data_IF_089329804758
#
_entry.id   IF_089329804758
#
_cell.length_a   1.000
_cell.length_b   1.000
_cell.length_c   1.000
_cell.angle_alpha   90.00
_cell.angle_beta   90.00
_cell.angle_gamma   90.00
#
_symmetry.space_group_name_H-M   'P 1'
#
loop_
_entity.id
_entity.type
_entity.pdbx_description
1 polymer ?
#
# COMPACT_ATOMS: atom_id res chain seq x y z
N UNK A 1 -102.49 -53.95 29.33
CA UNK A 1 -103.34 -54.63 28.54
C UNK A 1 -101.83 -54.92 27.59
N UNK A 2 -102.18 -56.08 26.80
CA UNK A 2 -101.48 -56.62 26.21
C UNK A 2 -100.50 -55.94 25.02
N UNK A 3 -98.87 -56.38 24.88
CA UNK A 3 -98.39 -57.66 25.22
C UNK A 3 -97.17 -56.96 24.02
N UNK A 4 -95.66 -57.71 24.50
CA UNK A 4 -94.68 -57.96 23.86
C UNK A 4 -94.55 -57.78 22.35
N UNK A 5 -92.95 -57.65 21.94
CA UNK A 5 -91.41 -57.81 22.79
C UNK A 5 -90.03 -58.13 21.88
N UNK A 6 -89.15 -57.40 22.54
CA UNK A 6 -87.86 -58.20 22.58
C UNK A 6 -86.74 -58.28 21.04
N UNK A 7 -85.81 -58.24 20.69
CA UNK A 7 -84.62 -57.86 21.36
C UNK A 7 -83.66 -57.65 20.04
N UNK A 8 -82.23 -56.94 21.05
CA UNK A 8 -80.94 -56.58 20.58
C UNK A 8 -80.89 -55.53 19.91
N UNK A 9 -79.52 -54.65 20.42
CA UNK A 9 -78.49 -53.66 19.81
C UNK A 9 -77.50 -54.08 19.04
N UNK A 10 -76.89 -53.15 18.39
CA UNK A 10 -76.84 -52.19 17.60
C UNK A 10 -75.75 -51.90 16.39
N UNK A 11 -76.34 -51.11 15.14
CA UNK A 11 -75.64 -50.37 14.29
C UNK A 11 -76.07 -49.32 13.33
N UNK A 12 -75.33 -48.12 13.59
CA UNK A 12 -75.45 -46.98 12.79
C UNK A 12 -75.02 -45.71 12.82
N UNK A 13 -73.45 -46.60 12.39
CA UNK A 13 -72.03 -45.71 12.14
C UNK A 13 -71.85 -45.37 11.03
N UNK A 14 -72.30 -44.89 9.62
CA UNK A 14 -72.28 -45.65 8.56
C UNK A 14 -72.90 -43.85 7.78
N UNK A 15 -72.68 -42.92 7.75
CA UNK A 15 -72.28 -41.71 6.29
C UNK A 15 -71.11 -41.70 6.58
N UNK A 16 -70.14 -42.32 6.47
CA UNK A 16 -68.59 -42.87 5.90
C UNK A 16 -68.51 -43.52 4.63
N UNK A 17 -68.25 -43.65 3.70
CA UNK A 17 -67.92 -44.40 2.48
C UNK A 17 -69.00 -44.35 1.18
N UNK A 18 -69.00 -43.00 0.77
CA UNK A 18 -69.39 -43.26 -0.83
C UNK A 18 -68.67 -42.19 -1.46
N UNK A 19 -67.95 -41.28 -1.78
CA UNK A 19 -66.91 -41.01 -2.80
C UNK A 19 -65.81 -41.41 -2.52
N UNK A 20 -65.10 -41.89 -2.71
CA UNK A 20 -63.84 -42.98 -3.06
C UNK A 20 -63.66 -43.38 -4.47
N UNK A 21 -63.68 -42.13 -5.28
CA UNK A 21 -62.50 -42.78 -6.81
C UNK A 21 -62.88 -41.33 -7.08
N UNK A 22 -61.68 -41.37 -8.10
CA UNK A 22 -61.42 -39.84 -8.59
C UNK A 22 -61.12 -38.85 -8.12
N UNK A 23 -60.30 -38.56 -7.12
CA UNK A 23 -58.90 -37.71 -7.23
C UNK A 23 -57.79 -37.97 -6.31
N UNK A 24 -57.37 -39.08 -6.63
CA UNK A 24 -55.92 -39.84 -6.14
C UNK A 24 -55.08 -39.72 -7.25
N UNK A 25 -54.15 -38.59 -7.81
CA UNK A 25 -53.44 -38.34 -8.90
C UNK A 25 -52.85 -36.43 -8.63
N UNK A 26 -52.63 -35.98 -7.70
CA UNK A 26 -51.44 -35.25 -7.48
C UNK A 26 -51.65 -34.63 -6.35
N UNK A 27 -50.29 -34.07 -5.74
CA UNK A 27 -49.68 -33.71 -4.57
C UNK A 27 -49.78 -34.58 -3.08
N UNK A 28 -48.72 -35.74 -3.66
CA UNK A 28 -47.85 -36.26 -2.48
C UNK A 28 -46.32 -35.89 -2.67
N UNK A 29 -46.14 -34.91 -2.36
CA UNK A 29 -44.61 -34.56 -1.95
C UNK A 29 -44.63 -32.90 -0.92
N UNK A 30 -43.37 -33.08 -0.02
CA UNK A 30 -43.34 -31.73 0.70
C UNK A 30 -44.38 -30.93 1.39
N UNK A 31 -45.14 -31.50 2.72
CA UNK A 31 -45.57 -30.30 3.43
C UNK A 31 -44.62 -29.98 5.06
N UNK A 32 -43.97 -28.91 4.71
CA UNK A 32 -42.92 -28.19 5.35
C UNK A 32 -43.38 -27.92 6.56
N UNK A 33 -43.03 -28.18 7.78
CA UNK A 33 -43.67 -28.60 9.32
C UNK A 33 -43.30 -26.80 9.60
N UNK A 34 -44.21 -26.17 9.62
CA UNK A 34 -44.54 -24.78 10.28
C UNK A 34 -43.53 -25.05 11.57
N UNK A 35 -43.15 -23.90 12.16
CA UNK A 35 -42.38 -24.20 13.73
C UNK A 35 -43.00 -22.93 14.35
N UNK A 36 -43.63 -23.60 15.09
CA UNK A 36 -44.89 -22.87 16.45
C UNK A 36 -43.61 -22.33 17.79
N UNK A 37 -43.61 -21.16 17.98
CA UNK A 37 -43.22 -20.66 18.89
C UNK A 37 -41.74 -20.09 18.38
N UNK A 38 -41.85 -20.02 17.05
CA UNK A 38 -40.24 -19.98 16.76
C UNK A 38 -40.31 -18.21 16.07
N UNK A 39 -39.41 -17.70 15.70
CA UNK A 39 -39.27 -16.38 14.49
C UNK A 39 -37.56 -16.20 14.10
N UNK A 40 -37.70 -15.85 12.59
CA UNK A 40 -36.48 -15.30 12.08
C UNK A 40 -36.56 -13.91 12.15
N UNK A 41 -35.61 -13.29 13.29
CA UNK A 41 -35.82 -11.88 13.51
C UNK A 41 -34.79 -11.40 12.51
N UNK A 42 -34.45 -9.64 12.56
CA UNK A 42 -33.19 -9.05 11.72
C UNK A 42 -33.38 -8.79 10.19
N UNK A 43 -34.19 -10.23 9.48
CA UNK A 43 -34.06 -10.20 8.35
C UNK A 43 -35.57 -10.24 7.13
N UNK A 44 -36.10 -9.44 8.09
CA UNK A 44 -37.68 -9.14 7.53
C UNK A 44 -37.24 -7.84 6.92
N UNK A 45 -37.67 -7.79 5.20
CA UNK A 45 -37.96 -6.79 5.04
C UNK A 45 -39.31 -6.20 4.47
N UNK A 46 -40.69 -7.22 4.28
CA UNK A 46 -41.91 -7.06 3.71
C UNK A 46 -43.03 -6.92 4.70
N UNK A 47 -43.40 -6.50 5.53
CA UNK A 47 -44.62 -7.16 6.35
C UNK A 47 -46.14 -6.39 5.81
N UNK A 48 -46.79 -7.42 5.97
CA UNK A 48 -48.17 -8.07 5.21
C UNK A 48 -49.11 -7.75 6.24
N UNK A 49 -50.05 -6.81 6.45
CA UNK A 49 -51.19 -6.64 7.28
C UNK A 49 -52.63 -7.30 6.69
N UNK A 50 -53.08 -7.56 7.75
CA UNK A 50 -55.08 -8.23 7.15
C UNK A 50 -54.88 -9.93 6.50
N UNK A 51 -53.38 -10.55 6.96
CA UNK A 51 -53.47 -11.59 6.34
C UNK A 51 -54.11 -12.88 7.36
N UNK A 52 -54.85 -12.61 7.25
CA UNK A 52 -56.23 -13.66 7.50
C UNK A 52 -56.09 -15.01 6.78
N UNK A 53 -55.28 -15.96 7.75
CA UNK A 53 -54.91 -17.33 7.67
C UNK A 53 -52.91 -17.20 6.59
N UNK A 54 -52.27 -18.29 7.29
CA UNK A 54 -51.02 -18.29 6.53
C UNK A 54 -51.12 -18.12 4.60
N UNK A 55 -51.85 -18.65 4.39
CA UNK A 55 -52.21 -18.88 2.52
C UNK A 55 -51.86 -17.33 1.36
N UNK A 56 -52.06 -16.25 2.61
CA UNK A 56 -51.69 -14.94 2.00
C UNK A 56 -49.89 -14.88 2.39
N UNK A 57 -49.71 -14.53 2.83
CA UNK A 57 -48.52 -14.96 3.27
C UNK A 57 -47.06 -15.93 2.52
N UNK A 58 -47.74 -17.17 2.16
CA UNK A 58 -47.42 -18.05 1.18
C UNK A 58 -47.34 -17.33 -0.28
N UNK A 59 -48.24 -16.96 -0.92
CA UNK A 59 -48.77 -16.45 -1.80
C UNK A 59 -47.60 -14.81 -2.38
N UNK A 60 -47.87 -14.17 -1.18
CA UNK A 60 -46.76 -13.41 -1.26
C UNK A 60 -45.16 -13.40 -1.12
N UNK A 61 -44.93 -14.36 -0.35
CA UNK A 61 -43.41 -15.07 -0.52
C UNK A 61 -43.41 -15.46 -1.71
N UNK A 62 -44.19 -16.30 -2.32
CA UNK A 62 -43.99 -16.99 -3.56
C UNK A 62 -43.46 -15.76 -5.05
N UNK A 63 -44.34 -14.97 -4.72
CA UNK A 63 -44.17 -13.77 -5.54
C UNK A 63 -43.24 -12.95 -5.08
N UNK A 64 -42.42 -12.90 -4.36
CA UNK A 64 -41.38 -11.82 -4.17
C UNK A 64 -39.81 -13.42 -4.11
N UNK A 65 -39.22 -12.80 -5.11
CA UNK A 65 -37.88 -13.57 -5.47
C UNK A 65 -37.02 -13.24 -4.07
N UNK A 66 -36.91 -12.69 -3.37
CA UNK A 66 -36.14 -11.95 -1.97
C UNK A 66 -36.83 -12.56 -0.99
N UNK A 67 -38.18 -13.29 -1.59
CA UNK A 67 -38.66 -13.99 -0.12
C UNK A 67 -37.84 -15.14 0.10
N UNK A 68 -37.73 -15.44 1.28
CA UNK A 68 -36.81 -17.02 1.53
C UNK A 68 -37.67 -17.60 2.58
N UNK A 69 -37.98 -16.85 3.56
CA UNK A 69 -38.76 -17.64 4.66
C UNK A 69 -40.04 -16.44 4.78
N UNK A 70 -40.47 -16.85 6.25
CA UNK A 70 -41.62 -15.45 6.89
C UNK A 70 -42.00 -15.77 7.93
N UNK A 71 -42.41 -14.97 8.65
CA UNK A 71 -42.91 -15.15 10.21
C UNK A 71 -44.38 -15.12 10.44
N UNK A 72 -45.18 -15.84 10.45
CA UNK A 72 -46.89 -15.42 10.81
C UNK A 72 -47.29 -15.18 12.05
N UNK A 73 -47.78 -13.98 12.35
CA UNK A 73 -48.41 -13.57 13.96
C UNK A 73 -49.59 -13.58 14.07
N UNK A 74 -49.98 -15.15 14.39
CA UNK A 74 -51.16 -15.39 14.35
C UNK A 74 -52.27 -14.39 15.94
N UNK A 75 -51.55 -14.01 16.24
CA UNK A 75 -52.38 -13.11 17.14
C UNK A 75 -52.30 -10.92 16.42
N UNK A 76 -52.11 -11.38 15.12
CA UNK A 76 -52.52 -9.89 14.18
C UNK A 76 -52.83 -10.43 13.28
N UNK A 77 -52.89 -11.20 12.49
CA UNK A 77 -53.05 -11.80 11.05
C UNK A 77 -52.38 -11.11 10.59
N UNK A 78 -51.24 -10.97 10.86
CA UNK A 78 -49.64 -10.46 9.65
C UNK A 78 -48.50 -11.14 9.36
N UNK A 79 -48.49 -11.14 8.54
CA UNK A 79 -46.75 -12.04 7.96
C UNK A 79 -45.53 -10.93 7.76
N UNK A 80 -44.43 -10.97 8.14
CA UNK A 80 -43.49 -10.33 8.13
C UNK A 80 -42.40 -11.61 7.58
N UNK A 81 -42.04 -11.01 6.15
CA UNK A 81 -41.64 -12.01 4.56
C UNK A 81 -39.92 -11.44 5.12
N UNK A 82 -38.93 -12.21 5.07
CA UNK A 82 -37.54 -12.70 5.43
C UNK A 82 -37.20 -12.96 4.64
N UNK A 83 -35.55 -11.84 4.09
CA UNK A 83 -34.78 -12.48 2.85
C UNK A 83 -33.83 -13.48 3.02
N UNK A 84 -34.05 -14.43 4.23
CA UNK A 84 -33.16 -15.56 5.09
C UNK A 84 -33.60 -16.39 5.76
N UNK A 85 -32.84 -17.59 5.75
CA UNK A 85 -33.64 -18.58 6.23
C UNK A 85 -32.92 -18.93 8.25
N UNK A 86 -33.70 -19.64 8.44
CA UNK A 86 -32.96 -20.38 9.94
C UNK A 86 -31.63 -21.16 9.82
N UNK A 87 -31.24 -21.63 8.40
CA UNK A 87 -30.29 -22.49 8.22
C UNK A 87 -28.77 -21.49 7.93
N UNK A 88 -29.30 -20.13 7.29
CA UNK A 88 -28.41 -19.26 6.73
C UNK A 88 -28.36 -18.20 7.93
N UNK A 89 -29.22 -17.70 8.56
CA UNK A 89 -29.10 -16.98 10.12
C UNK A 89 -29.14 -17.79 11.45
N UNK A 90 -28.51 -18.89 11.79
CA UNK A 90 -29.40 -19.90 13.31
C UNK A 90 -28.80 -18.87 13.76
N UNK A 91 -28.14 -18.36 14.12
CA UNK A 91 -28.01 -17.39 15.39
C UNK A 91 -29.40 -15.95 15.50
N UNK A 92 -30.22 -15.93 14.37
CA UNK A 92 -31.40 -14.89 14.27
C UNK A 92 -32.74 -15.79 14.60
N UNK A 93 -32.43 -17.05 15.11
CA UNK A 93 -33.47 -18.10 15.19
C UNK A 93 -34.01 -18.31 16.11
N UNK A 94 -35.27 -17.28 16.83
CA UNK A 94 -35.26 -16.95 18.15
C UNK A 94 -36.48 -17.56 18.87
N UNK A 95 -37.15 -17.71 20.28
CA UNK A 95 -38.27 -18.00 20.87
C UNK A 95 -39.37 -16.88 20.32
N UNK A 96 -40.57 -17.51 20.06
CA UNK A 96 -41.84 -15.86 20.03
C UNK A 96 -43.14 -16.99 20.32
N UNK A 97 -43.70 -17.47 21.19
CA UNK A 97 -44.74 -17.88 21.15
C UNK A 97 -46.32 -17.04 20.39
N UNK A 98 -46.11 -16.33 19.82
CA UNK A 98 -46.75 -15.90 19.17
C UNK A 98 -46.74 -15.54 17.53
N UNK A 99 -46.15 -16.74 17.54
CA UNK A 99 -45.26 -16.77 15.77
C UNK A 99 -45.21 -18.31 15.31
N UNK A 100 -45.66 -17.98 14.01
CA UNK A 100 -45.15 -19.72 13.37
C UNK A 100 -44.41 -18.77 12.50
N UNK A 101 -42.37 -20.03 12.80
CA UNK A 101 -41.68 -19.40 11.22
C UNK A 101 -41.93 -20.38 10.24
N UNK A 102 -42.08 -20.06 8.53
CA UNK A 102 -42.10 -21.34 7.72
C UNK A 102 -41.36 -20.55 6.43
N UNK A 103 -40.40 -21.87 5.98
CA UNK A 103 -39.77 -21.70 5.51
C UNK A 103 -40.35 -21.73 3.81
N UNK A 104 -39.27 -21.30 2.67
CA UNK A 104 -39.78 -21.39 1.88
C UNK A 104 -39.64 -22.70 0.83
N UNK A 105 -40.37 -23.40 0.65
CA UNK A 105 -39.72 -24.77 -0.18
C UNK A 105 -39.54 -24.80 -1.60
N UNK A 106 -40.36 -24.04 -2.14
CA UNK A 106 -40.60 -24.28 -3.74
C UNK A 106 -39.96 -22.96 -4.39
N UNK A 107 -39.07 -23.32 -5.56
CA UNK A 107 -38.75 -21.82 -6.33
C UNK A 107 -37.70 -21.02 -5.43
N UNK A 108 -37.32 -21.52 -4.42
CA UNK A 108 -36.05 -20.27 -3.26
C UNK A 108 -35.28 -20.11 -4.13
N UNK A 109 -34.60 -19.18 -4.43
CA UNK A 109 -33.00 -18.57 -4.90
C UNK A 109 -31.82 -19.50 -3.99
N UNK A 110 -31.20 -19.58 -4.19
CA UNK A 110 -29.85 -19.65 -3.23
C UNK A 110 -29.38 -18.07 -3.19
N UNK A 111 -28.67 -18.22 -1.75
CA UNK A 111 -28.63 -16.85 -1.43
C UNK A 111 -26.87 -16.20 -1.98
N UNK A 112 -26.93 -15.16 -2.75
CA UNK A 112 -25.94 -14.50 -3.79
C UNK A 112 -26.04 -15.34 -4.96
N UNK A 113 -26.92 -15.92 -5.66
CA UNK A 113 -27.25 -15.88 -6.97
C UNK A 113 -27.72 -14.90 -7.60
N UNK A 114 -28.28 -14.03 -7.10
CA UNK A 114 -28.62 -13.05 -7.66
C UNK A 114 -28.47 -11.37 -6.82
N UNK A 115 -28.73 -10.43 -7.57
CA UNK A 115 -28.22 -8.91 -6.74
C UNK A 115 -29.15 -8.57 -5.54
N UNK A 116 -30.33 -8.97 -5.82
CA UNK A 116 -31.05 -8.62 -5.13
C UNK A 116 -31.29 -9.46 -3.57
N UNK A 117 -30.45 -10.73 -3.82
CA UNK A 117 -30.44 -11.34 -2.42
C UNK A 117 -28.76 -11.41 -2.40
N UNK A 118 -28.10 -10.50 -2.12
CA UNK A 118 -26.60 -11.13 -1.63
C UNK A 118 -26.32 -11.84 -0.67
N UNK A 119 -25.54 -12.89 -0.20
CA UNK A 119 -24.96 -13.30 1.13
C UNK A 119 -24.50 -12.48 1.77
N UNK A 120 -24.07 -12.83 3.34
CA UNK A 120 -22.94 -12.25 3.79
C UNK A 120 -21.53 -12.70 4.00
N UNK A 121 -22.05 -14.51 3.52
CA UNK A 121 -20.80 -15.23 3.77
C UNK A 121 -20.99 -16.17 3.04
N UNK A 122 -19.66 -17.26 2.72
CA UNK A 122 -19.62 -18.17 1.98
C UNK A 122 -20.48 -19.54 2.34
N UNK A 123 -20.41 -19.50 3.82
CA UNK A 123 -20.90 -20.50 4.77
C UNK A 123 -22.57 -20.11 4.78
N UNK A 124 -23.13 -18.91 4.06
CA UNK A 124 -24.90 -18.45 4.66
C UNK A 124 -25.01 -19.09 3.34
N UNK A 125 -24.18 -19.07 1.91
CA UNK A 125 -24.68 -19.62 0.39
C UNK A 125 -24.92 -20.58 0.44
N UNK A 126 -23.27 -21.75 1.09
CA UNK A 126 -23.56 -23.46 1.80
C UNK A 126 -25.12 -23.55 1.69
N UNK A 127 -25.33 -22.83 3.04
CA UNK A 127 -26.60 -23.33 4.31
C UNK A 127 -27.72 -22.99 3.11
N UNK A 128 -27.74 -22.14 2.22
CA UNK A 128 -28.85 -22.04 1.72
C UNK A 128 -29.10 -22.92 0.48
N UNK A 129 -28.05 -23.53 -0.28
CA UNK A 129 -28.92 -24.32 -1.20
C UNK A 129 -28.18 -25.91 -0.64
N UNK A 130 -28.50 -26.03 0.86
CA UNK A 130 -28.79 -26.91 0.95
C UNK A 130 -27.27 -28.20 1.65
N UNK A 131 -26.26 -27.25 1.42
CA UNK A 131 -24.87 -27.88 1.11
C UNK A 131 -24.45 -28.09 0.22
N UNK A 132 -25.55 -28.07 -1.22
CA UNK A 132 -24.94 -28.35 -2.78
C UNK A 132 -23.98 -27.19 -3.16
N UNK A 133 -23.97 -26.19 -2.97
CA UNK A 133 -23.01 -24.95 -3.06
C UNK A 133 -21.74 -25.24 -3.56
N UNK A 134 -21.51 -25.15 -5.04
CA UNK A 134 -20.35 -25.04 -5.38
C UNK A 134 -18.71 -23.97 -5.54
N UNK A 135 -18.23 -23.69 -5.45
CA UNK A 135 -16.94 -22.27 -5.65
C UNK A 135 -17.24 -21.79 -6.53
N UNK A 136 -17.25 -20.69 -6.87
CA UNK A 136 -17.46 -19.58 -8.11
C UNK A 136 -17.78 -18.11 -7.35
N UNK A 137 -18.80 -17.42 -8.10
CA UNK A 137 -18.68 -16.20 -7.94
C UNK A 137 -20.37 -16.20 -7.46
N UNK A 138 -20.38 -15.09 -7.10
CA UNK A 138 -22.23 -14.96 -6.05
C UNK A 138 -22.06 -13.59 -5.26
N UNK A 139 -22.57 -13.02 -5.66
CA UNK A 139 -23.38 -11.52 -4.89
C UNK A 139 -23.30 -11.60 -3.48
N UNK A 140 -22.54 -10.90 -3.29
CA UNK A 140 -21.79 -10.94 -1.65
C UNK A 140 -21.96 -9.33 -1.04
N UNK A 141 -22.96 -9.17 0.16
CA UNK A 141 -23.02 -8.05 0.50
C UNK A 141 -21.41 -7.38 1.08
N UNK A 142 -21.13 -6.17 0.36
CA UNK A 142 -20.01 -5.60 0.40
C UNK A 142 -20.12 -4.07 0.76
N UNK A 143 -20.09 -3.73 2.20
CA UNK A 143 -20.56 -2.06 2.66
C UNK A 143 -21.48 -1.69 1.79
N UNK A 144 -23.14 -2.26 2.69
CA UNK A 144 -23.75 -2.39 2.05
C UNK A 144 -24.74 -2.15 0.23
N UNK A 145 -23.61 -2.99 -0.43
CA UNK A 145 -23.86 -3.29 -2.03
C UNK A 145 -23.77 -4.47 -2.01
N UNK A 146 -24.05 -5.02 -2.92
CA UNK A 146 -24.50 -6.61 -3.81
C UNK A 146 -23.49 -6.12 -4.75
N UNK A 147 -22.31 -7.16 -4.62
CA UNK A 147 -20.58 -7.07 -5.28
C UNK A 147 -20.63 -8.30 -5.96
N UNK A 148 -20.36 -8.79 -6.97
CA UNK A 148 -20.08 -9.93 -7.45
C UNK A 148 -18.52 -10.25 -6.67
N UNK A 149 -18.14 -11.61 -5.88
CA UNK A 149 -17.06 -11.66 -5.46
C UNK A 149 -16.74 -13.61 -5.49
N UNK A 150 -15.85 -14.04 -5.70
CA UNK A 150 -15.33 -15.25 -5.72
C UNK A 150 -15.47 -15.57 -4.18
N UNK A 151 -16.34 -16.81 -4.11
CA UNK A 151 -16.37 -17.99 -2.97
C UNK A 151 -15.91 -19.22 -2.84
N UNK A 152 -14.75 -19.79 -2.11
CA UNK A 152 -14.16 -21.08 -2.23
C UNK A 152 -15.14 -21.68 -1.07
N UNK A 153 -15.97 -22.72 -1.52
CA UNK A 153 -16.57 -23.42 -0.76
C UNK A 153 -15.72 -24.54 -0.18
N UNK A 154 -14.65 -24.67 -0.11
CA UNK A 154 -14.10 -25.25 0.63
C UNK A 154 -13.38 -25.21 1.43
N UNK A 155 -12.89 -23.77 1.84
CA UNK A 155 -12.50 -23.12 3.19
C UNK A 155 -13.22 -22.48 3.22
N UNK A 156 -14.70 -21.99 2.85
CA UNK A 156 -16.01 -21.52 3.51
C UNK A 156 -15.39 -19.61 3.25
N UNK A 157 -14.83 -19.19 2.54
CA UNK A 157 -13.68 -18.22 2.42
C UNK A 157 -14.44 -17.07 1.01
N UNK A 158 -14.78 -15.90 1.00
CA UNK A 158 -14.74 -15.04 0.17
C UNK A 158 -13.55 -14.75 -0.40
N UNK A 159 -12.97 -14.34 -1.78
CA UNK A 159 -11.72 -13.64 -1.67
C UNK A 159 -12.50 -12.35 -2.28
N UNK A 160 -11.90 -11.31 -1.26
CA UNK A 160 -12.59 -9.88 -1.22
C UNK A 160 -11.26 -8.98 -2.44
N UNK A 161 -9.97 -9.81 -3.08
CA UNK A 161 -9.68 -9.47 -4.37
C UNK A 161 -10.30 -9.39 -5.64
N UNK A 162 -11.03 -10.49 -5.61
CA UNK A 162 -11.94 -10.68 -6.40
C UNK A 162 -12.80 -10.49 -7.31
N UNK A 163 -12.82 -9.19 -5.83
CA UNK A 163 -14.52 -8.20 -6.39
C UNK A 163 -14.38 -7.44 -7.75
N UNK A 164 -15.49 -7.47 -8.02
CA UNK A 164 -16.05 -6.59 -9.37
C UNK A 164 -15.78 -4.95 -8.82
N UNK A 165 -15.40 -4.58 -7.96
CA UNK A 165 -15.02 -3.04 -7.62
C UNK A 165 -13.80 -3.05 -6.69
N UNK A 166 -12.67 -2.54 -6.50
CA UNK A 166 -11.46 -1.78 -6.29
C UNK A 166 -11.74 -1.77 -5.01
N UNK A 167 -11.33 -2.57 -4.29
CA UNK A 167 -11.22 -2.71 -2.38
C UNK A 167 -10.40 -2.11 -1.59
N UNK A 168 -8.77 -2.08 -2.41
CA UNK A 168 -7.27 -1.71 -2.00
C UNK A 168 -7.40 -0.29 -2.85
N UNK A 169 -6.48 0.51 -2.29
CA UNK A 169 -6.21 1.68 -3.27
C UNK A 169 -5.48 1.43 -4.62
N UNK A 170 -5.41 2.71 -5.37
CA UNK A 170 -5.02 2.27 -7.21
C UNK A 170 -3.81 1.75 -6.91
N UNK A 171 -3.02 2.57 -6.45
CA UNK A 171 -1.81 2.08 -5.97
C UNK A 171 -1.53 1.28 -4.84
N UNK A 172 -1.99 0.15 -4.18
CA UNK A 172 -2.17 -1.07 -3.92
C UNK A 172 -2.27 -2.16 -3.81
N UNK A 173 -1.86 -3.23 -3.88
CA UNK A 173 -1.85 -4.58 -4.09
C UNK A 173 -3.02 -5.02 -2.97
N UNK A 174 -3.94 -5.98 -3.67
CA UNK A 174 -4.77 -6.43 -2.35
C UNK A 174 -4.18 -8.07 -2.16
N UNK A 175 -4.40 -8.49 -1.52
CA UNK A 175 -3.95 -10.08 -0.69
C UNK A 175 -4.79 -10.66 -0.15
N UNK A 176 -5.84 -11.74 -0.13
CA UNK A 176 -6.64 -12.34 0.49
C UNK A 176 -6.33 -13.46 1.19
N UNK A 177 -6.83 -13.19 2.62
CA UNK A 177 -6.57 -14.12 3.75
C UNK A 177 -7.96 -14.91 4.34
N UNK A 178 -7.98 -15.66 5.34
CA UNK A 178 -8.94 -16.48 5.49
C UNK A 178 -9.93 -15.89 6.90
N UNK A 179 -10.99 -15.13 5.95
CA UNK A 179 -12.11 -14.58 6.65
C UNK A 179 -11.82 -12.69 6.48
N UNK A 180 -10.98 -12.38 5.32
CA UNK A 180 -10.51 -11.16 5.49
C UNK A 180 -9.91 -10.74 4.07
N UNK A 181 -9.19 -9.53 4.02
CA UNK A 181 -8.01 -9.45 3.20
C UNK A 181 -7.11 -7.99 3.84
N UNK A 182 -6.10 -7.80 2.91
CA UNK A 182 -4.90 -7.15 3.15
C UNK A 182 -4.72 -5.99 2.14
N UNK A 183 -4.69 -4.98 2.23
CA UNK A 183 -3.91 -4.04 0.82
C UNK A 183 -2.76 -3.69 1.70
N UNK A 184 -1.49 -3.98 0.51
CA UNK A 184 -0.35 -2.99 0.73
C UNK A 184 -0.09 -2.58 -0.57
N UNK A 185 0.58 -1.25 0.08
CA UNK A 185 0.90 -0.10 -1.43
C UNK A 185 1.95 -0.88 -2.10
N UNK A 186 1.51 -0.52 -3.90
CA UNK A 186 2.65 -0.88 -4.38
C UNK A 186 4.21 0.02 -4.54
N UNK A 187 5.51 -0.72 -4.92
CA UNK A 187 6.87 -0.20 -4.49
C UNK A 187 6.73 1.51 -5.20
N UNK A 188 7.39 2.36 -4.21
CA UNK A 188 7.56 3.99 -3.95
C UNK A 188 6.09 4.34 -4.30
N UNK A 189 5.40 4.15 -3.08
CA UNK A 189 4.24 4.66 -2.32
C UNK A 189 4.51 3.92 -0.80
N UNK A 190 3.82 4.71 0.03
CA UNK A 190 3.47 4.62 1.45
C UNK A 190 2.26 4.75 2.28
N UNK A 191 2.37 3.94 3.15
CA UNK A 191 0.66 4.18 3.73
C UNK A 191 0.04 2.98 4.09
N UNK A 192 -1.52 2.87 4.16
CA UNK A 192 -2.24 1.76 5.58
C UNK A 192 -2.85 1.11 3.83
N UNK A 193 -2.18 0.48 2.73
CA UNK A 193 -2.67 0.00 1.55
C UNK A 193 -4.45 0.85 1.04
N UNK A 194 -5.26 1.52 2.05
CA UNK A 194 -6.26 2.20 1.51
C UNK A 194 -6.32 3.24 1.61
N UNK A 195 -5.19 4.18 1.89
CA UNK A 195 -4.30 5.23 1.68
C UNK A 195 -2.88 4.92 0.90
N UNK A 196 -2.53 5.32 -0.25
CA UNK A 196 -1.18 5.05 -0.64
C UNK A 196 -0.74 6.98 -1.10
N UNK A 197 0.51 7.27 -0.95
CA UNK A 197 0.74 8.86 -1.15
C UNK A 197 2.56 7.89 -1.78
N UNK A 198 2.44 8.78 -2.49
CA UNK A 198 4.13 8.79 -2.96
C UNK A 198 5.30 8.68 -2.69
N UNK A 199 5.85 7.84 -2.22
CA UNK A 199 7.32 7.53 -0.88
C UNK A 199 8.28 9.39 -1.60
N UNK A 200 8.06 10.01 -0.55
CA UNK A 200 9.27 11.32 -0.68
C UNK A 200 10.81 10.78 -1.06
N UNK A 201 11.44 11.05 -2.53
CA UNK A 201 12.48 10.28 -3.02
C UNK A 201 13.82 10.93 -2.20
N UNK A 202 14.58 10.18 -1.09
CA UNK A 202 15.36 10.84 -0.26
C UNK A 202 16.81 10.95 -1.22
N UNK A 203 16.86 10.84 -2.46
CA UNK A 203 17.94 11.10 -2.85
C UNK A 203 17.70 11.27 -4.50
N UNK A 204 18.67 11.27 -5.41
CA UNK A 204 19.06 11.17 -6.82
C UNK A 204 18.68 10.00 -7.50
N UNK A 205 19.03 9.16 -6.53
CA UNK A 205 19.20 7.76 -6.74
C UNK A 205 17.71 7.32 -6.85
N UNK A 206 16.70 7.91 -5.80
CA UNK A 206 15.74 7.13 -6.03
C UNK A 206 14.59 8.35 -7.04
N UNK A 207 15.18 9.55 -7.42
CA UNK A 207 14.74 9.89 -8.63
C UNK A 207 14.89 9.16 -9.46
N UNK A 208 16.06 9.11 -9.93
CA UNK A 208 16.41 8.06 -11.03
C UNK A 208 15.57 6.50 -10.99
N UNK A 209 15.67 5.75 -9.81
CA UNK A 209 14.50 4.65 -9.70
C UNK A 209 13.13 5.05 -10.52
N UNK A 210 12.70 6.13 -9.66
CA UNK A 210 11.19 6.49 -10.60
C UNK A 210 10.70 7.26 -11.64
N UNK A 211 11.93 6.83 -12.44
CA UNK A 211 11.99 7.16 -14.04
C UNK A 211 12.48 8.53 -14.66
N UNK A 212 12.81 9.12 -13.90
CA UNK A 212 13.67 10.19 -13.88
C UNK A 212 14.83 10.57 -14.46
N UNK A 213 15.46 10.88 -15.92
CA UNK A 213 16.72 10.91 -16.93
C UNK A 213 17.55 11.95 -16.96
N UNK A 214 16.35 13.30 -16.55
CA UNK A 214 17.50 14.09 -16.64
C UNK A 214 18.19 15.25 -15.68
N UNK A 215 18.84 15.51 -16.06
CA UNK A 215 20.23 16.07 -14.87
C UNK A 215 19.30 17.31 -15.10
N UNK A 216 19.19 17.97 -13.66
CA UNK A 216 19.15 18.98 -12.82
C UNK A 216 18.59 19.15 -11.93
N UNK A 217 17.86 20.01 -11.05
CA UNK A 217 17.41 20.63 -9.76
C UNK A 217 16.52 19.78 -9.31
N UNK A 218 16.45 18.67 -8.54
CA UNK A 218 15.52 17.92 -7.49
C UNK A 218 15.11 18.37 -6.60
N UNK A 219 13.92 18.24 -5.77
CA UNK A 219 13.63 18.65 -4.44
C UNK A 219 13.87 16.81 -3.84
N UNK A 220 14.71 16.79 -2.44
CA UNK A 220 14.68 15.11 -2.16
C UNK A 220 14.32 15.82 -0.50
N UNK A 221 13.76 14.52 0.48
CA UNK A 221 13.90 14.22 1.15
C UNK A 221 14.16 13.50 2.55
N UNK A 222 15.73 13.33 2.58
CA UNK A 222 16.29 12.25 2.98
C UNK A 222 15.95 11.72 4.41
N UNK A 223 15.50 12.80 5.57
CA UNK A 223 15.03 12.70 6.61
C UNK A 223 14.25 12.95 7.15
N UNK A 224 14.01 12.99 8.76
CA UNK A 224 12.40 13.89 9.43
C UNK A 224 12.80 15.59 9.37
N UNK A 225 14.28 16.13 8.99
CA UNK A 225 14.29 17.31 9.35
C UNK A 225 14.08 18.19 8.34
N UNK A 226 13.23 17.27 7.02
CA UNK A 226 12.70 17.71 5.85
C UNK A 226 13.30 18.10 4.46
N UNK A 227 12.70 18.51 3.80
CA UNK A 227 13.01 18.36 2.14
C UNK A 227 13.82 19.29 1.79
N UNK A 228 15.07 19.58 1.00
CA UNK A 228 15.73 20.49 0.20
C UNK A 228 16.34 19.98 -1.54
N UNK A 229 16.50 21.35 -1.76
CA UNK A 229 17.07 20.92 -3.33
C UNK A 229 18.41 20.44 -3.56
N UNK A 230 18.57 19.42 -4.39
CA UNK A 230 19.93 18.91 -5.12
C UNK A 230 20.28 18.93 -6.50
N UNK A 231 21.59 19.01 -7.16
CA UNK A 231 21.66 18.78 -8.42
C UNK A 231 21.63 17.41 -8.59
N UNK A 232 20.57 17.01 -9.07
CA UNK A 232 20.84 15.18 -9.61
C UNK A 232 22.10 15.79 -11.32
N UNK A 233 22.94 14.46 -11.31
CA UNK A 233 23.25 14.20 -12.55
C UNK A 233 22.62 12.59 -12.93
N UNK A 234 21.99 12.45 -13.23
CA UNK A 234 21.50 11.06 -13.95
C UNK A 234 21.87 10.70 -15.15
N UNK A 235 22.86 10.88 -15.76
CA UNK A 235 23.17 10.99 -17.02
C UNK A 235 24.24 10.08 -17.14
N UNK A 236 25.64 10.44 -16.23
CA UNK A 236 26.95 10.39 -15.48
C UNK A 236 26.55 8.82 -15.16
N UNK A 237 27.59 7.73 -15.38
CA UNK A 237 27.97 5.97 -15.02
C UNK A 237 26.68 5.39 -14.41
N UNK A 238 25.63 5.74 -15.30
CA UNK A 238 24.45 4.98 -14.75
C UNK A 238 23.38 5.55 -14.03
N UNK A 239 23.57 7.07 -13.88
CA UNK A 239 22.49 8.14 -13.24
C UNK A 239 22.55 7.99 -11.51
N UNK A 240 21.38 8.33 -11.32
CA UNK A 240 20.94 8.43 -9.80
C UNK A 240 22.20 9.36 -8.87
N UNK A 241 23.26 10.35 -9.37
CA UNK A 241 24.23 10.66 -8.50
C UNK A 241 23.80 11.90 -8.04
N UNK A 242 23.68 12.06 -6.93
CA UNK A 242 23.62 13.78 -6.14
C UNK A 242 24.82 14.40 -6.39
N UNK A 243 24.95 15.73 -6.68
CA UNK A 243 26.03 16.20 -6.81
C UNK A 243 26.18 17.35 -5.60
N UNK A 244 27.41 16.91 -5.01
CA UNK A 244 27.53 17.97 -3.81
C UNK A 244 28.50 19.39 -3.69
N UNK A 245 29.43 19.07 -4.65
CA UNK A 245 30.13 20.35 -5.12
C UNK A 245 30.51 20.22 -7.04
N UNK A 246 30.85 21.53 -7.34
CA UNK A 246 30.40 21.88 -8.54
C UNK A 246 31.46 22.92 -8.59
N UNK A 247 32.81 22.62 -9.61
CA UNK A 247 33.53 23.87 -10.19
C UNK A 247 33.30 23.38 -11.93
N UNK A 248 33.16 25.07 -12.62
CA UNK A 248 33.14 25.20 -13.94
C UNK A 248 33.87 26.56 -14.55
N UNK A 249 33.83 27.73 -13.84
CA UNK A 249 33.82 28.97 -14.43
C UNK A 249 34.47 30.01 -13.83
N UNK A 250 34.67 29.57 -12.33
CA UNK A 250 35.28 30.74 -11.59
C UNK A 250 34.42 31.81 -10.94
N UNK A 251 33.00 31.60 -11.19
CA UNK A 251 31.73 32.29 -10.51
C UNK A 251 31.66 32.52 -9.38
N UNK A 252 32.18 31.54 -8.56
CA UNK A 252 31.58 31.67 -6.95
C UNK A 252 32.87 31.44 -6.29
N UNK A 253 33.18 32.23 -5.33
CA UNK A 253 34.67 32.32 -4.76
C UNK A 253 34.48 31.25 -3.56
N UNK A 254 34.94 30.14 -3.06
CA UNK A 254 34.88 29.21 -2.54
C UNK A 254 36.24 29.39 -1.25
N UNK A 255 36.84 30.60 -1.12
CA UNK A 255 37.73 30.87 -0.43
C UNK A 255 37.09 31.44 0.94
N UNK A 256 35.72 30.84 1.33
CA UNK A 256 34.88 30.86 2.70
C UNK A 256 35.11 30.52 3.78
N UNK A 257 34.47 31.12 5.17
CA UNK A 257 34.57 30.79 6.18
C UNK A 257 33.52 29.44 6.63
N UNK A 258 34.12 29.07 7.83
CA UNK A 258 33.08 27.72 8.51
C UNK A 258 31.59 27.80 8.18
N UNK A 259 31.20 28.78 8.70
CA UNK A 259 29.65 28.58 7.96
C UNK A 259 29.16 28.97 6.98
N UNK A 260 29.72 29.18 5.86
CA UNK A 260 29.19 29.34 4.57
C UNK A 260 29.18 27.56 3.98
N UNK A 261 30.78 26.89 4.20
CA UNK A 261 31.01 25.50 3.96
C UNK A 261 30.04 24.59 5.00
N UNK A 262 29.46 25.13 5.97
CA UNK A 262 28.38 24.27 7.14
C UNK A 262 27.16 24.01 6.22
N UNK A 263 26.35 25.59 5.96
CA UNK A 263 25.10 25.89 5.33
C UNK A 263 25.09 25.43 3.81
N UNK A 264 26.11 25.77 3.14
CA UNK A 264 25.95 25.75 1.68
C UNK A 264 25.92 26.91 0.85
N UNK A 265 26.43 27.31 -0.06
CA UNK A 265 26.70 28.40 -1.06
C UNK A 265 26.83 27.69 -2.33
N UNK A 266 26.83 29.01 -3.42
CA UNK A 266 26.48 29.49 -4.68
C UNK A 266 25.27 28.54 -5.68
N UNK A 267 25.31 28.00 -6.23
CA UNK A 267 23.91 27.99 -6.98
C UNK A 267 23.91 26.74 -7.72
N UNK A 268 22.88 25.88 -7.60
CA UNK A 268 22.42 24.22 -8.56
C UNK A 268 22.74 24.18 -9.33
N UNK A 269 22.69 25.28 -10.15
CA UNK A 269 22.62 25.62 -11.72
C UNK A 269 23.98 25.81 -12.46
N UNK A 270 24.69 26.96 -11.21
CA UNK A 270 26.58 26.97 -11.74
C UNK A 270 27.43 26.09 -10.96
N UNK A 271 28.22 27.12 -10.46
CA UNK A 271 29.39 26.11 -9.03
C UNK A 271 28.75 26.16 -7.98
N UNK A 272 28.77 25.23 -6.87
CA UNK A 272 28.19 25.24 -5.55
C UNK A 272 28.85 24.64 -4.97
N UNK A 273 28.46 24.33 -3.29
CA UNK A 273 28.87 23.71 -2.59
C UNK A 273 27.35 23.58 -1.84
N UNK A 274 27.28 22.23 -1.90
CA UNK A 274 26.16 21.77 -0.84
C UNK A 274 25.68 22.21 0.54
N UNK A 275 26.90 21.99 1.34
CA UNK A 275 26.70 22.48 2.65
C UNK A 275 27.18 21.41 3.38
N UNK A 276 27.94 21.33 4.65
CA UNK A 276 28.69 19.70 5.01
C UNK A 276 27.13 19.62 5.91
N UNK A 277 26.31 19.84 6.18
CA UNK A 277 24.62 19.37 7.06
C UNK A 277 24.42 18.99 6.14
N UNK A 278 24.10 18.83 4.56
CA UNK A 278 23.18 18.51 4.17
C UNK A 278 24.22 16.98 3.39
N UNK A 279 25.24 17.24 3.42
CA UNK A 279 25.72 15.99 3.10
C UNK A 279 26.37 14.86 4.07
N UNK A 280 26.03 15.81 5.35
CA UNK A 280 26.32 14.49 6.69
C UNK A 280 25.03 13.86 6.69
N UNK A 281 24.18 14.25 6.32
CA UNK A 281 22.06 13.97 6.79
C UNK A 281 22.57 12.77 5.36
N UNK A 282 22.83 13.47 3.94
CA UNK A 282 22.82 12.18 3.25
C UNK A 282 23.44 11.39 3.38
N UNK A 283 24.86 11.01 3.36
CA UNK A 283 25.69 10.13 3.80
C UNK A 283 25.07 9.40 5.19
N UNK A 284 24.78 9.76 6.31
CA UNK A 284 24.20 9.01 7.15
C UNK A 284 23.20 8.17 7.42
N UNK A 285 23.04 8.42 5.95
CA UNK A 285 21.14 7.63 5.71
C UNK A 285 21.38 6.20 5.39
N UNK A 286 22.84 5.69 4.42
CA UNK A 286 22.71 4.63 4.05
C UNK A 286 24.27 4.37 3.83
N UNK A 287 24.57 3.11 3.41
CA UNK A 287 26.20 3.52 2.60
C UNK A 287 26.35 3.75 1.44
N UNK A 288 26.73 5.38 0.97
CA UNK A 288 26.98 5.93 -0.07
C UNK A 288 28.66 5.54 -1.00
N UNK A 289 28.48 5.79 -2.37
CA UNK A 289 29.61 5.83 -2.67
C UNK A 289 30.24 7.34 -3.53
N UNK A 290 31.08 7.44 -3.45
CA UNK A 290 31.25 8.60 -3.89
C UNK A 290 32.15 8.86 -5.54
N UNK A 291 32.08 9.96 -6.32
CA UNK A 291 32.60 9.81 -7.61
C UNK A 291 33.10 11.49 -7.91
N UNK A 292 33.93 11.20 -8.35
CA UNK A 292 34.69 12.65 -8.91
C UNK A 292 35.17 12.67 -9.99
N UNK A 293 34.75 13.58 -10.37
CA UNK A 293 35.06 13.76 -12.42
C UNK A 293 35.78 14.84 -12.51
N UNK A 294 36.88 15.20 -13.43
CA UNK A 294 38.18 15.90 -13.47
C UNK A 294 37.68 16.29 -14.89
N UNK A 295 38.05 17.56 -15.00
CA UNK A 295 38.40 17.81 -16.43
C UNK A 295 39.83 19.23 -16.50
N UNK A 296 40.60 18.83 -16.93
CA UNK A 296 41.68 20.03 -17.20
C UNK A 296 41.65 20.83 -18.38
N UNK A 297 42.19 21.92 -18.56
CA UNK A 297 42.60 23.02 -19.57
C UNK A 297 42.80 22.51 -20.84
N UNK A 298 42.93 21.89 -21.51
CA UNK A 298 43.42 20.98 -22.25
C UNK A 298 41.82 19.88 -22.94
N UNK A 299 41.19 19.88 -22.18
CA UNK A 299 39.83 18.60 -22.37
C UNK A 299 40.33 17.15 -22.19
N UNK A 300 41.14 16.99 -21.57
CA UNK A 300 41.32 15.51 -20.58
C UNK A 300 40.49 15.41 -19.73
N UNK A 301 39.81 14.19 -19.54
CA UNK A 301 38.99 13.93 -18.35
C UNK A 301 39.58 12.58 -17.62
N UNK A 302 39.46 12.68 -16.30
CA UNK A 302 39.64 11.67 -15.36
C UNK A 302 38.79 11.25 -14.44
N UNK A 303 38.12 10.51 -13.53
CA UNK A 303 37.65 10.43 -12.59
C UNK A 303 38.47 9.38 -11.53
N UNK A 304 37.92 9.38 -10.28
CA UNK A 304 37.89 8.70 -9.17
C UNK A 304 36.75 8.49 -8.11
N UNK A 305 36.57 7.37 -8.24
CA UNK A 305 35.73 6.24 -7.11
C UNK A 305 36.08 5.96 -5.60
N UNK A 306 35.01 5.84 -5.08
CA UNK A 306 35.11 5.31 -3.73
C UNK A 306 34.00 4.81 -2.88
N UNK A 307 33.98 3.48 -3.14
CA UNK A 307 32.74 2.71 -2.37
C UNK A 307 32.41 2.85 -1.13
N UNK A 308 32.93 3.48 0.07
CA UNK A 308 32.82 4.27 0.77
C UNK A 308 33.01 5.36 1.18
N UNK A 309 32.00 6.08 1.42
CA UNK A 309 32.31 7.91 1.70
C UNK A 309 30.77 7.91 2.58
N UNK A 310 31.12 8.78 3.48
CA UNK A 310 30.47 8.99 4.75
C UNK A 310 31.32 10.61 5.16
N UNK A 311 30.68 11.35 5.61
CA UNK A 311 31.18 12.45 6.36
C UNK A 311 30.09 12.47 7.55
N UNK A 312 31.15 12.72 8.40
CA UNK A 312 30.59 13.15 10.25
C UNK A 312 29.89 14.22 10.23
N UNK A 313 28.96 14.25 11.56
CA UNK A 313 28.63 15.79 11.92
C UNK A 313 29.17 16.74 12.62
N UNK A 314 29.17 17.47 13.04
CA UNK A 314 30.01 18.78 13.54
C UNK A 314 30.48 18.80 14.48
N UNK A 315 30.31 17.89 15.73
CA UNK A 315 30.93 17.20 16.55
C UNK A 315 32.19 17.00 16.38
N UNK A 316 32.45 15.71 15.44
CA UNK A 316 33.91 15.53 14.78
C UNK A 316 34.45 16.28 13.63
N UNK A 317 33.66 17.64 13.40
CA UNK A 317 34.33 18.53 12.44
C UNK A 317 34.64 18.28 11.20
N UNK A 318 32.76 17.12 10.49
CA UNK A 318 32.44 16.59 9.69
C UNK A 318 33.85 15.96 8.98
N UNK A 319 34.06 15.05 9.80
CA UNK A 319 35.01 14.32 9.61
C UNK A 319 35.17 13.22 8.21
N UNK A 320 36.33 12.93 7.37
CA UNK A 320 36.14 11.87 6.05
C UNK A 320 36.04 10.82 6.46
N UNK A 321 35.39 9.72 6.14
CA UNK A 321 35.50 8.95 5.70
C UNK A 321 35.33 7.97 3.79
N UNK A 322 36.63 8.21 3.71
CA UNK A 322 36.69 7.21 2.16
C UNK A 322 37.35 6.11 2.28
N UNK A 323 36.68 4.92 1.27
CA UNK A 323 37.91 3.72 0.80
C UNK A 323 37.20 2.81 -0.15
N UNK A 324 38.20 2.09 -0.28
CA UNK A 324 37.67 1.28 -1.38
C UNK A 324 37.80 1.66 -3.31
N UNK A 325 38.97 2.77 -3.44
CA UNK A 325 39.35 3.38 -4.43
C UNK A 325 39.31 2.60 -5.82
N UNK A 326 38.80 2.97 -6.64
CA UNK A 326 38.88 2.71 -8.26
C UNK A 326 38.72 4.23 -8.99
N UNK A 327 39.74 3.82 -10.33
CA UNK A 327 39.01 5.12 -11.03
C UNK A 327 40.35 5.00 -11.76
N UNK A 328 40.42 6.04 -12.54
CA UNK A 328 41.97 6.61 -13.79
C UNK A 328 42.65 7.45 -13.27
N UNK A 329 41.62 8.39 -12.53
CA UNK A 329 42.31 9.47 -11.75
C UNK A 329 43.77 8.48 -11.22
N UNK A 330 44.48 8.96 -10.14
CA UNK A 330 45.60 8.98 -9.16
C UNK A 330 43.98 8.98 -7.85
N UNK A 331 44.82 7.71 -6.84
CA UNK A 331 44.00 8.20 -5.06
C UNK A 331 44.56 9.86 -4.70
N UNK A 332 44.59 10.41 -5.07
CA UNK A 332 44.48 11.58 -4.32
C UNK A 332 43.65 12.03 -2.79
N UNK A 333 42.77 11.45 -2.36
CA UNK A 333 42.06 11.34 -1.54
C UNK A 333 42.13 10.64 -0.44
N UNK A 334 42.77 9.38 -0.53
CA UNK A 334 42.97 8.34 0.54
C UNK A 334 44.03 8.90 1.78
N UNK A 335 44.87 10.03 1.38
CA UNK A 335 45.58 10.40 2.42
C UNK A 335 44.87 11.74 3.66
N UNK A 336 43.64 11.89 2.86
CA UNK A 336 42.66 13.08 3.77
C UNK A 336 41.54 12.45 4.38
N UNK A 337 41.63 10.65 4.53
CA UNK A 337 40.75 9.83 5.04
C UNK A 337 40.80 10.23 6.98
N UNK A 338 40.06 9.95 7.21
CA UNK A 338 39.71 10.59 8.78
C UNK A 338 40.07 11.60 9.14
N UNK A 339 40.76 12.36 8.56
CA UNK A 339 41.00 14.01 8.93
C UNK A 339 39.59 14.98 8.92
N UNK A 340 39.37 16.03 9.89
CA UNK A 340 38.65 16.55 10.15
C UNK A 340 38.48 17.67 9.08
N UNK A 341 37.06 18.48 8.65
CA UNK A 341 36.98 19.31 7.52
C UNK A 341 37.52 20.82 8.30
N UNK A 342 38.62 21.59 7.51
CA UNK A 342 38.83 23.03 7.76
C UNK A 342 38.94 23.76 6.85
N UNK A 343 38.62 25.34 7.68
CA UNK A 343 38.09 26.52 6.40
C UNK A 343 39.44 27.48 7.09
N UNK A 344 39.32 29.00 6.33
CA UNK A 344 40.39 29.63 7.23
C UNK A 344 40.12 30.53 8.52
N UNK A 345 39.06 30.18 8.57
CA UNK A 345 38.42 30.55 10.78
C UNK A 345 38.39 29.79 11.61
N UNK A 346 39.11 27.92 11.36
CA UNK A 346 38.53 27.52 12.17
C UNK A 346 39.72 26.42 11.95
N UNK A 347 40.50 26.91 11.13
CA UNK A 347 41.69 25.81 11.37
C UNK A 347 42.97 26.17 12.26
N UNK A 348 43.28 25.00 13.02
CA UNK A 348 44.63 24.19 13.57
C UNK A 348 46.02 24.12 12.83
N UNK A 349 45.89 24.02 11.45
CA UNK A 349 47.37 24.45 10.49
C UNK A 349 46.74 25.75 9.64
N UNK A 350 48.12 26.11 9.29
CA UNK A 350 48.05 26.74 7.98
C UNK A 350 47.60 26.33 6.69
N UNK A 351 47.27 24.96 6.38
CA UNK A 351 46.93 24.56 5.09
C UNK A 351 45.65 25.23 4.57
N UNK A 352 44.45 25.84 4.96
CA UNK A 352 43.27 26.36 4.16
C UNK A 352 44.05 27.74 4.35
N UNK A 353 44.55 28.48 5.04
CA UNK A 353 44.93 29.98 4.57
C UNK A 353 46.31 29.89 3.51
N UNK A 354 47.06 29.27 3.72
CA UNK A 354 48.34 29.15 2.96
C UNK A 354 47.85 29.00 1.72
N UNK A 355 46.98 27.91 1.01
CA UNK A 355 46.36 27.04 0.04
C UNK A 355 44.81 27.82 -0.78
N UNK A 356 44.42 28.61 0.27
CA UNK A 356 43.10 29.51 -0.17
C UNK A 356 41.91 28.29 0.16
N UNK A 357 41.97 27.79 0.30
CA UNK A 357 40.92 26.37 0.14
C UNK A 357 39.76 26.34 1.45
N UNK A 358 39.20 25.12 1.52
CA UNK A 358 38.62 24.45 2.49
C UNK A 358 38.40 23.09 2.29
N UNK A 359 39.17 22.07 3.21
CA UNK A 359 39.17 20.75 2.17
C UNK A 359 39.38 19.96 3.82
N UNK A 360 39.48 18.78 3.65
CA UNK A 360 39.54 17.38 4.75
C UNK A 360 41.76 17.65 4.73
N UNK A 361 42.32 18.76 4.98
CA UNK A 361 43.73 18.86 4.92
C UNK A 361 44.38 17.57 6.24
N UNK A 362 45.92 17.36 5.75
CA UNK A 362 46.33 16.50 6.95
C UNK A 362 47.53 17.27 6.92
N UNK A 363 48.55 17.49 6.03
CA UNK A 363 49.79 18.44 5.99
C UNK A 363 50.19 18.46 5.25
N UNK A 364 49.79 19.17 3.77
CA UNK A 364 48.37 19.65 3.57
C UNK A 364 47.50 18.97 2.72
N UNK A 365 47.94 18.70 1.50
CA UNK A 365 46.68 18.10 1.15
C UNK A 365 47.53 17.19 -0.52
N UNK A 366 47.13 16.30 -0.73
CA UNK A 366 46.96 15.76 -2.40
C UNK A 366 46.10 16.08 -3.15
N UNK A 367 44.71 16.64 -2.79
CA UNK A 367 44.07 17.13 -2.97
C UNK A 367 43.76 18.09 -3.11
N UNK A 368 43.01 19.46 -3.60
CA UNK A 368 42.13 20.60 -3.01
C UNK A 368 41.43 21.17 -3.89
N UNK A 369 40.15 20.50 -4.23
CA UNK A 369 38.90 20.66 -5.22
C UNK A 369 38.25 22.09 -5.22
N UNK A 370 38.70 22.59 -3.65
CA UNK A 370 38.48 23.71 -3.30
C UNK A 370 38.84 25.16 -3.45
N UNK A 371 40.59 25.05 -3.85
CA UNK A 371 40.98 26.14 -4.16
C UNK A 371 40.42 27.34 -5.47
N UNK A 372 41.26 28.28 -5.77
CA UNK A 372 40.98 29.33 -6.44
C UNK A 372 41.04 28.61 -7.86
N UNK A 373 39.92 29.01 -8.69
CA UNK A 373 39.58 28.65 -9.55
C UNK A 373 40.62 30.02 -10.64
N UNK A 374 41.49 29.43 -11.15
CA UNK A 374 42.26 29.93 -12.73
C UNK A 374 42.15 29.87 -13.82
N UNK A 375 41.78 30.33 -14.52
CA UNK A 375 41.32 30.85 -15.96
C UNK A 375 42.65 30.75 -16.51
N UNK A 376 42.93 29.47 -17.41
CA UNK A 376 43.86 29.30 -18.33
C UNK A 376 45.56 28.16 -17.11
N UNK A 377 46.74 28.08 -17.88
CA UNK A 377 47.79 27.63 -17.16
C UNK A 377 48.25 28.46 -16.30
N UNK A 378 47.54 27.25 -14.59
CA UNK A 378 48.24 28.31 -13.29
C UNK A 378 48.90 26.87 -12.64
N UNK A 379 50.09 26.89 -12.37
CA UNK A 379 50.31 25.82 -11.54
C UNK A 379 51.01 26.00 -9.74
N UNK A 380 50.27 27.11 -9.12
CA UNK A 380 50.75 27.22 -7.60
C UNK A 380 49.43 26.84 -7.31
N UNK A 381 49.95 26.63 -5.39
CA UNK A 381 49.31 25.30 -4.93
C UNK A 381 47.88 26.12 -4.27
N UNK A 382 47.47 26.75 -4.77
CA UNK A 382 46.09 27.18 -4.33
C UNK A 382 45.06 27.22 -4.87
N UNK A 383 45.52 26.12 -6.63
CA UNK A 383 44.75 25.78 -7.10
C UNK A 383 43.95 24.77 -7.27
N UNK A 384 42.97 24.64 -8.35
CA UNK A 384 41.90 23.45 -8.34
C UNK A 384 42.56 22.62 -8.25
N UNK A 385 43.41 21.57 -7.79
CA UNK A 385 44.04 20.05 -7.80
C UNK A 385 43.78 19.33 -7.29
N UNK A 386 44.61 18.38 -8.01
CA UNK A 386 44.28 16.64 -8.02
C UNK A 386 45.93 15.94 -8.41
N UNK A 387 46.76 15.61 -7.57
CA UNK A 387 48.26 15.16 -7.66
C UNK A 387 47.92 13.80 -8.36
N UNK A 388 48.55 13.92 -9.35
CA UNK A 388 48.83 12.91 -10.26
C UNK A 388 47.75 13.20 -11.84
N UNK A 389 47.20 13.92 -11.53
CA UNK A 389 46.06 14.16 -12.95
C UNK A 389 46.13 15.73 -13.37
N UNK A 390 46.11 16.18 -12.19
CA UNK A 390 45.80 18.24 -12.16
C UNK A 390 46.98 19.01 -12.19
N UNK A 391 48.06 18.84 -13.09
CA UNK A 391 49.15 19.46 -12.81
C UNK A 391 49.24 21.44 -12.54
N UNK A 392 48.06 21.77 -13.34
CA UNK A 392 47.37 22.78 -13.39
C UNK A 392 46.08 23.28 -13.02
N UNK A 393 45.02 24.26 -12.55
CA UNK A 393 44.20 24.62 -12.14
C UNK A 393 43.03 23.16 -12.82
N UNK A 394 42.20 23.07 -12.27
CA UNK A 394 40.79 22.16 -13.10
C UNK A 394 40.23 23.05 -13.76
N UNK A 395 39.99 22.76 -15.24
CA UNK A 395 39.02 23.42 -15.90
C UNK A 395 37.08 23.21 -15.25
N UNK A 396 37.18 21.63 -15.14
CA UNK A 396 35.97 21.13 -14.53
C UNK A 396 36.17 19.82 -13.29
N UNK A 397 35.65 20.41 -11.46
CA UNK A 397 35.77 19.34 -10.63
C UNK A 397 34.18 19.37 -10.10
N UNK A 398 33.65 17.82 -10.21
CA UNK A 398 32.50 17.42 -9.51
C UNK A 398 32.41 16.35 -8.49
N UNK A 399 32.08 16.57 -7.15
CA UNK A 399 32.26 15.56 -6.77
C UNK A 399 30.94 14.90 -6.49
N UNK A 400 30.32 13.75 -6.53
CA UNK A 400 28.80 13.44 -6.63
C UNK A 400 28.90 11.90 -5.89
N UNK A 401 27.61 11.55 -5.01
CA UNK A 401 27.43 10.65 -3.99
C UNK A 401 26.38 10.26 -4.61
N UNK A 402 26.21 8.28 -4.30
CA UNK A 402 25.06 7.90 -5.05
C UNK A 402 25.30 6.52 -3.53
N UNK A 403 23.77 6.21 -3.12
CA UNK A 403 23.57 5.06 -2.64
C UNK A 403 24.30 3.62 -3.21
N UNK A 404 24.75 2.80 -2.80
CA UNK A 404 25.30 1.33 -3.02
C UNK A 404 24.35 0.26 -3.17
N UNK A 405 23.27 0.58 -3.52
CA UNK A 405 21.91 -0.16 -3.34
C UNK A 405 21.64 -0.38 -1.83
N UNK A 406 19.98 -0.84 -1.43
CA UNK A 406 19.24 -1.26 -0.44
C UNK A 406 18.73 -2.38 -1.54
#
# INVERSE_FOLDING_TARGET
MVVQGFFHLPVFLSLLVFFHSVFTQYHRDTREDSIFGMMLQNHIFKTITRAAFGDECLRECYHDIRCQSFNYVFTQDKCELSNRTKEARPEDFVPNSERYYFRRDMNRVILGAIPELPADSCKEIKASGGGQAVSGYYWVNLIKRAVLLHCDMKIEDIDECSASIRVCNINADCHNTLGSYSCSCKPGFTGNGMTCAKRDAKNCADKYNSGKRSNGVYSINPDISGAFSVFCDQTAAGGGWTVFQKRLDGSVDFYLNWINYKTGFGSLNGEFWLGLDKIHRLTNSSNYKLRVDLEDMSGNTAYAEYNVFTVGNEATKYQLNVRNYSGNASDSLANHNGYPFMTKDISSSNCAVTYKGAWWYYSCYESSLNGVYHNGEYTGYDSIRWHGFLHHSAKRAEMKMRPINL
#
